data_IF_698343208883
#
_entry.id   IF_698343208883
#
_cell.length_a   1.000
_cell.length_b   1.000
_cell.length_c   1.000
_cell.angle_alpha   90.00
_cell.angle_beta   90.00
_cell.angle_gamma   90.00
#
_symmetry.space_group_name_H-M   'P 1'
#
loop_
_entity.id
_entity.type
_entity.pdbx_description
1 polymer ?
#
# COMPACT_ATOMS: atom_id res chain seq x y z
N UNK A 1 -6.33 -41.25 10.76
CA UNK A 1 -7.77 -40.37 10.05
C UNK A 1 -7.65 -39.92 9.32
N UNK A 2 -8.50 -40.32 7.82
CA UNK A 2 -8.32 -38.94 6.57
C UNK A 2 -9.17 -38.08 7.16
N UNK A 3 -8.65 -36.66 7.17
CA UNK A 3 -9.68 -35.30 6.99
C UNK A 3 -10.63 -35.83 5.89
N UNK A 4 -12.00 -36.29 6.36
CA UNK A 4 -13.12 -36.12 5.60
C UNK A 4 -12.55 -34.64 5.33
N UNK A 5 -13.10 -34.21 3.76
CA UNK A 5 -13.33 -32.92 3.28
C UNK A 5 -14.59 -32.60 3.29
N UNK A 6 -14.98 -31.78 4.16
CA UNK A 6 -16.41 -30.96 4.13
C UNK A 6 -16.35 -30.11 2.73
N UNK A 7 -17.28 -31.10 2.32
CA UNK A 7 -17.82 -29.82 0.95
C UNK A 7 -18.57 -28.81 1.26
N UNK A 8 -18.34 -27.65 0.75
CA UNK A 8 -19.45 -26.71 0.97
C UNK A 8 -20.68 -26.90 0.23
N UNK A 9 -21.73 -26.58 0.77
CA UNK A 9 -23.23 -26.72 0.39
C UNK A 9 -23.37 -25.88 -1.23
N UNK A 10 -22.77 -24.82 -1.38
CA UNK A 10 -22.48 -24.43 -2.45
C UNK A 10 -21.07 -23.75 -2.83
N UNK A 11 -20.89 -23.42 -4.00
CA UNK A 11 -19.62 -22.36 -4.02
C UNK A 11 -20.52 -21.67 -5.23
N UNK A 12 -20.14 -20.08 -4.92
CA UNK A 12 -20.57 -19.11 -5.44
C UNK A 12 -19.75 -18.21 -5.61
N UNK A 13 -19.85 -17.43 -7.04
CA UNK A 13 -18.95 -16.32 -7.82
C UNK A 13 -19.53 -15.69 -7.66
N UNK A 14 -19.51 -14.51 -7.10
CA UNK A 14 -20.53 -12.99 -7.72
C UNK A 14 -19.71 -12.15 -9.02
N UNK A 15 -20.63 -11.21 -9.25
CA UNK A 15 -20.51 -10.67 -10.41
C UNK A 15 -20.07 -9.42 -9.92
N UNK A 16 -18.75 -8.98 -10.72
CA UNK A 16 -17.94 -7.70 -10.27
C UNK A 16 -18.99 -6.74 -10.46
N UNK A 17 -20.18 -6.90 -11.42
CA UNK A 17 -21.19 -5.94 -11.56
C UNK A 17 -22.13 -5.82 -10.42
N UNK A 18 -22.66 -6.60 -9.65
CA UNK A 18 -23.14 -7.35 -8.51
C UNK A 18 -22.63 -6.20 -7.60
N UNK A 19 -21.67 -6.80 -7.37
CA UNK A 19 -20.87 -6.09 -5.89
C UNK A 19 -20.60 -4.49 -6.48
N UNK A 20 -20.70 -4.05 -7.69
CA UNK A 20 -20.34 -2.47 -7.91
C UNK A 20 -22.10 -1.97 -7.67
N UNK A 21 -22.77 -2.98 -7.43
CA UNK A 21 -24.59 -2.35 -6.65
C UNK A 21 -24.75 -2.57 -5.24
N UNK A 22 -24.47 -3.50 -4.60
CA UNK A 22 -24.28 -3.86 -3.50
C UNK A 22 -23.24 -4.54 -2.67
N UNK A 23 -23.02 -3.77 -1.22
CA UNK A 23 -22.01 -4.56 -0.67
C UNK A 23 -21.69 -5.89 -0.46
N UNK A 24 -20.69 -6.06 -0.66
CA UNK A 24 -20.23 -7.99 -0.28
C UNK A 24 -21.29 -8.27 1.18
N UNK A 25 -21.17 -7.78 2.24
CA UNK A 25 -22.33 -8.53 2.94
C UNK A 25 -23.65 -8.42 2.67
N UNK A 26 -24.24 -7.69 1.82
CA UNK A 26 -25.54 -7.65 1.34
C UNK A 26 -25.80 -8.76 0.15
N UNK A 27 -25.05 -8.82 -0.89
CA UNK A 27 -24.38 -10.01 -1.22
C UNK A 27 -24.70 -11.34 -0.87
N UNK A 28 -24.06 -11.81 -0.04
CA UNK A 28 -24.20 -12.83 1.26
C UNK A 28 -25.40 -13.08 1.63
N UNK A 29 -26.01 -11.99 2.45
CA UNK A 29 -27.42 -12.07 2.77
C UNK A 29 -28.43 -12.73 1.93
N UNK A 30 -28.15 -12.37 0.53
CA UNK A 30 -28.93 -12.32 -0.52
C UNK A 30 -28.64 -13.36 -1.01
N UNK A 31 -27.46 -14.28 -0.95
CA UNK A 31 -27.13 -15.68 -1.13
C UNK A 31 -27.74 -16.56 -0.19
N UNK A 32 -27.59 -16.15 1.26
CA UNK A 32 -28.29 -17.16 2.39
C UNK A 32 -29.79 -16.82 2.13
N UNK A 33 -30.37 -15.77 1.98
CA UNK A 33 -31.78 -16.24 1.44
C UNK A 33 -32.14 -17.38 0.69
N UNK A 34 -31.66 -16.99 -0.66
CA UNK A 34 -31.82 -18.35 -1.70
C UNK A 34 -31.42 -20.13 -1.38
N UNK A 35 -29.87 -20.20 -0.40
CA UNK A 35 -29.42 -21.23 -0.35
C UNK A 35 -29.74 -21.86 0.92
N UNK A 36 -30.66 -21.30 1.92
CA UNK A 36 -31.73 -21.62 3.22
C UNK A 36 -33.20 -22.32 2.24
N UNK A 37 -33.53 -22.07 0.75
CA UNK A 37 -34.42 -22.80 0.21
C UNK A 37 -33.91 -24.16 -0.09
N UNK A 38 -32.70 -24.26 -0.17
CA UNK A 38 -32.56 -25.68 -0.69
C UNK A 38 -31.70 -26.33 0.53
N UNK A 39 -31.33 -25.90 1.53
CA UNK A 39 -31.42 -26.65 3.04
C UNK A 39 -30.61 -26.08 3.93
N UNK A 40 -30.48 -26.17 5.23
CA UNK A 40 -30.07 -25.51 6.51
C UNK A 40 -28.33 -25.11 6.39
N UNK A 41 -28.44 -24.05 6.52
CA UNK A 41 -27.14 -23.28 6.69
C UNK A 41 -26.83 -22.99 7.56
N UNK A 42 -25.57 -24.36 8.64
CA UNK A 42 -24.84 -23.83 9.84
C UNK A 42 -23.54 -23.08 9.71
N UNK A 43 -23.05 -23.17 8.90
CA UNK A 43 -21.68 -22.60 8.99
C UNK A 43 -21.67 -20.66 8.04
N UNK A 44 -20.41 -20.70 8.33
CA UNK A 44 -19.80 -18.82 7.55
C UNK A 44 -19.44 -19.13 6.59
N UNK A 45 -19.75 -18.00 5.55
CA UNK A 45 -19.34 -17.59 4.40
C UNK A 45 -18.21 -18.06 4.16
N UNK A 46 -17.24 -18.72 3.70
CA UNK A 46 -15.75 -18.97 3.50
C UNK A 46 -15.39 -18.17 2.16
N UNK A 47 -14.49 -17.81 2.60
CA UNK A 47 -13.88 -16.60 1.05
C UNK A 47 -12.62 -17.60 0.30
N UNK A 48 -12.75 -18.32 -0.67
CA UNK A 48 -12.33 -19.15 -1.63
C UNK A 48 -11.04 -18.00 -2.76
N UNK A 49 -11.75 -17.03 -2.87
CA UNK A 49 -10.84 -15.98 -3.68
C UNK A 49 -11.23 -14.71 -3.41
N UNK A 50 -10.58 -13.26 -3.59
CA UNK A 50 -11.11 -11.84 -3.44
C UNK A 50 -10.20 -11.41 -4.20
N UNK A 51 -10.93 -10.56 -5.01
CA UNK A 51 -10.42 -9.26 -6.30
C UNK A 51 -10.56 -8.22 -5.53
N UNK A 52 -9.71 -7.38 -4.79
CA UNK A 52 -9.06 -6.13 -4.57
C UNK A 52 -9.20 -4.98 -5.61
N UNK A 53 -9.87 -4.16 -6.37
CA UNK A 53 -9.87 -3.18 -7.09
C UNK A 53 -10.22 -1.74 -6.51
N UNK A 54 -8.87 -0.53 -7.56
CA UNK A 54 -9.24 0.85 -7.58
C UNK A 54 -8.78 1.33 -8.98
N UNK A 55 -10.11 2.17 -9.39
CA UNK A 55 -10.18 2.58 -10.60
C UNK A 55 -9.29 3.95 -10.01
N UNK A 56 -8.64 4.60 -11.28
CA UNK A 56 -8.01 5.83 -11.22
C UNK A 56 -7.81 6.85 -12.45
N UNK A 57 -7.47 7.61 -12.65
CA UNK A 57 -6.75 8.79 -14.10
C UNK A 57 -5.65 8.92 -13.21
N UNK A 58 -4.31 8.56 -14.26
CA UNK A 58 -3.31 9.19 -14.35
C UNK A 58 -2.76 9.71 -15.78
N UNK A 59 -1.58 10.63 -15.98
CA UNK A 59 -1.59 11.05 -17.19
C UNK A 59 0.03 10.25 -17.24
N UNK A 60 0.39 9.58 -16.59
CA UNK A 60 1.56 8.51 -16.35
C UNK A 60 1.87 8.08 -17.45
N UNK A 61 2.79 7.57 -18.37
CA UNK A 61 3.47 6.94 -19.45
C UNK A 61 3.66 5.24 -18.85
N UNK A 62 2.30 4.34 -18.85
CA UNK A 62 2.80 3.41 -17.93
C UNK A 62 3.54 2.12 -19.02
N UNK A 63 3.54 2.50 -20.14
CA UNK A 63 4.53 1.53 -21.63
C UNK A 63 5.15 1.51 -21.04
N UNK A 64 6.25 2.64 -20.58
CA UNK A 64 7.82 3.33 -20.42
C UNK A 64 7.97 2.32 -18.98
N UNK A 65 7.14 1.58 -18.06
CA UNK A 65 7.98 1.04 -17.24
C UNK A 65 8.18 -0.10 -17.71
N UNK A 66 9.66 -0.55 -17.28
CA UNK A 66 10.54 -1.67 -17.60
C UNK A 66 10.39 -3.06 -16.46
N UNK A 67 11.09 -4.04 -16.90
CA UNK A 67 10.37 -4.90 -16.26
C UNK A 67 11.34 -4.71 -14.43
N UNK A 68 12.31 -4.58 -14.79
CA UNK A 68 13.06 -4.25 -13.47
C UNK A 68 12.62 -3.52 -12.79
N UNK A 69 11.40 -2.36 -12.95
CA UNK A 69 11.21 -1.69 -12.13
C UNK A 69 9.93 -1.92 -11.00
N UNK A 70 9.72 -3.61 -11.59
CA UNK A 70 8.82 -4.11 -11.04
C UNK A 70 9.11 -5.19 -9.62
N UNK A 71 9.17 -4.66 -8.49
CA UNK A 71 9.73 -5.75 -7.50
C UNK A 71 8.80 -6.68 -6.88
N UNK A 72 8.40 -8.10 -7.15
CA UNK A 72 7.71 -8.82 -7.06
C UNK A 72 8.15 -9.98 -6.34
N UNK A 73 6.90 -10.95 -6.05
CA UNK A 73 7.25 -12.47 -5.69
C UNK A 73 6.28 -13.46 -6.51
N UNK A 74 5.66 -12.41 -8.25
CA UNK A 74 5.18 -13.20 -8.63
C UNK A 74 6.08 -13.56 -9.73
N UNK A 75 6.18 -14.88 -10.71
CA UNK A 75 7.19 -15.56 -11.35
C UNK A 75 6.89 -14.85 -12.88
N UNK A 76 5.84 -14.17 -12.28
CA UNK A 76 6.02 -13.76 -14.57
C UNK A 76 5.04 -11.95 -14.30
N UNK A 77 5.57 -11.68 -15.42
CA UNK A 77 5.27 -10.30 -15.53
C UNK A 77 5.03 -10.06 -17.40
N UNK A 78 3.87 -9.82 -17.36
CA UNK A 78 3.35 -9.76 -19.37
C UNK A 78 3.01 -8.39 -19.54
N UNK A 79 3.40 -7.98 -20.59
CA UNK A 79 2.89 -6.74 -21.13
C UNK A 79 1.51 -6.92 -21.88
N UNK A 80 0.10 -6.43 -22.36
CA UNK A 80 -0.64 -6.38 -22.79
C UNK A 80 -0.78 -5.13 -23.93
N UNK A 81 -0.82 -6.20 -25.37
CA UNK A 81 -0.67 -4.35 -25.97
C UNK A 81 -2.28 -5.05 -27.04
N UNK A 82 -3.28 -4.15 -27.35
CA UNK A 82 -4.38 -4.17 -28.23
C UNK A 82 -4.36 -3.11 -29.55
N UNK A 83 -4.19 -3.57 -30.79
CA UNK A 83 -3.79 -2.98 -31.61
C UNK A 83 -2.70 -2.06 -31.98
N UNK A 84 -1.60 -2.37 -31.28
CA UNK A 84 -0.49 -1.88 -31.16
C UNK A 84 -0.16 -0.51 -30.45
N UNK A 85 -1.71 -0.80 -29.64
CA UNK A 85 -1.44 0.34 -28.31
C UNK A 85 -1.43 -0.34 -26.37
N UNK A 86 -0.47 0.27 -26.14
CA UNK A 86 -0.28 -0.54 -24.66
C UNK A 86 -1.36 -0.55 -23.65
N UNK A 87 -1.77 -1.71 -23.23
CA UNK A 87 -3.66 -2.04 -22.62
C UNK A 87 -3.27 -1.95 -20.87
N UNK A 88 -1.75 -2.67 -20.92
CA UNK A 88 -1.68 -2.99 -19.11
C UNK A 88 -0.59 -3.82 -19.33
N UNK A 89 -0.19 -3.90 -17.60
CA UNK A 89 0.63 -5.06 -16.89
C UNK A 89 -0.66 -6.23 -16.67
N UNK A 90 0.37 -7.53 -16.71
CA UNK A 90 -0.66 -8.64 -15.60
C UNK A 90 1.00 -9.12 -14.75
N UNK A 91 0.64 -9.10 -13.90
CA UNK A 91 1.85 -9.95 -12.95
C UNK A 91 1.44 -11.21 -11.65
N UNK A 92 2.16 -12.26 -12.02
CA UNK A 92 1.68 -13.55 -11.16
C UNK A 92 0.68 -13.77 -11.83
N UNK A 93 0.16 -14.02 -13.35
CA UNK A 93 -1.07 -14.67 -13.21
C UNK A 93 -1.11 -16.09 -13.10
N UNK A 94 -2.40 -16.77 -12.86
CA UNK A 94 -2.06 -18.24 -12.56
C UNK A 94 -1.57 -18.29 -11.39
N UNK A 95 -1.00 -17.55 -9.97
CA UNK A 95 -1.02 -17.83 -8.65
C UNK A 95 -1.44 -17.69 -7.85
N UNK A 96 -1.16 -17.95 -6.15
CA UNK A 96 -1.95 -17.98 -5.55
C UNK A 96 -2.24 -16.08 -5.08
N UNK A 97 -1.57 -15.01 -5.80
CA UNK A 97 -1.47 -13.80 -5.69
C UNK A 97 -1.43 -13.36 -7.09
N UNK A 98 -2.11 -12.75 -7.57
CA UNK A 98 -1.97 -11.70 -8.88
C UNK A 98 -2.38 -10.57 -8.96
N UNK A 99 -1.70 -9.47 -9.93
CA UNK A 99 -1.76 -8.30 -10.24
C UNK A 99 -2.52 -8.14 -11.20
N UNK A 100 -3.32 -6.97 -11.87
CA UNK A 100 -3.37 -6.68 -13.29
C UNK A 100 -3.64 -5.19 -12.77
N UNK A 101 -3.09 -4.39 -13.91
CA UNK A 101 -3.05 -3.38 -14.01
C UNK A 101 -3.07 -2.66 -15.07
N UNK A 102 -4.46 -2.11 -15.63
CA UNK A 102 -4.83 -1.56 -17.08
C UNK A 102 -6.13 -0.85 -17.61
N UNK A 103 -6.24 -0.15 -18.91
CA UNK A 103 -7.04 0.46 -19.52
C UNK A 103 -8.18 0.31 -19.51
N UNK A 104 -8.96 0.34 -18.50
CA UNK A 104 -10.37 0.12 -17.85
C UNK A 104 -11.49 0.59 -19.04
N UNK A 105 -11.05 1.60 -19.25
CA UNK A 105 -12.00 2.64 -20.15
C UNK A 105 -12.19 1.27 -21.67
N UNK A 106 -10.86 1.22 -22.49
CA UNK A 106 -10.87 0.56 -23.28
C UNK A 106 -11.21 -0.79 -22.91
N UNK A 107 -11.12 -1.78 -21.81
CA UNK A 107 -11.80 -2.38 -21.49
C UNK A 107 -13.58 -2.84 -21.53
N UNK A 108 -14.17 -1.95 -20.73
CA UNK A 108 -15.73 -1.72 -21.17
C UNK A 108 -16.44 -1.20 -21.98
N UNK A 109 -15.28 -0.38 -22.64
CA UNK A 109 -16.06 -0.24 -24.34
C UNK A 109 -15.97 -1.41 -25.33
N UNK A 110 -14.84 -2.97 -24.90
CA UNK A 110 -14.99 -3.79 -26.04
C UNK A 110 -16.07 -4.76 -25.44
N UNK A 111 -16.36 -4.92 -23.97
CA UNK A 111 -17.41 -5.87 -23.23
C UNK A 111 -18.77 -4.70 -23.19
N UNK A 112 -19.24 -3.74 -23.65
CA UNK A 112 -20.21 -3.17 -23.47
C UNK A 112 -20.83 -2.72 -21.72
N UNK A 113 -19.74 -3.02 -20.74
CA UNK A 113 -20.00 -2.51 -19.39
C UNK A 113 -20.49 -0.97 -19.12
N UNK A 114 -21.08 -0.41 -19.37
CA UNK A 114 -21.14 1.01 -18.85
C UNK A 114 -21.96 1.51 -17.76
N UNK A 115 -21.79 0.38 -16.78
CA UNK A 115 -22.39 0.40 -15.48
C UNK A 115 -21.38 1.17 -14.53
N UNK A 116 -20.17 1.21 -15.05
CA UNK A 116 -19.46 1.66 -13.85
C UNK A 116 -19.08 3.55 -14.48
N UNK A 117 -19.78 3.91 -15.86
CA UNK A 117 -19.20 5.05 -16.34
C UNK A 117 -20.10 6.30 -15.33
N UNK A 118 -21.21 6.11 -14.88
CA UNK A 118 -21.94 6.62 -13.91
C UNK A 118 -20.77 7.17 -12.61
N UNK A 119 -20.78 6.05 -12.07
CA UNK A 119 -19.89 6.23 -10.82
C UNK A 119 -18.81 6.79 -10.85
N UNK A 120 -18.07 6.81 -11.93
CA UNK A 120 -16.59 7.54 -12.23
C UNK A 120 -16.77 8.86 -12.29
N UNK A 121 -18.31 9.46 -13.21
CA UNK A 121 -18.70 10.68 -13.38
C UNK A 121 -19.19 11.46 -12.52
N UNK A 122 -19.77 10.62 -11.12
CA UNK A 122 -20.00 11.26 -9.90
C UNK A 122 -18.77 11.43 -9.31
N UNK A 123 -17.48 10.59 -9.63
CA UNK A 123 -16.07 10.91 -8.86
C UNK A 123 -15.19 11.81 -9.29
N UNK A 124 -16.31 12.23 -11.04
CA UNK A 124 -15.20 13.57 -11.58
C UNK A 124 -14.78 13.78 -12.55
N UNK A 125 -14.56 12.32 -13.09
CA UNK A 125 -14.25 11.77 -14.57
C UNK A 125 -14.81 12.58 -15.57
N UNK A 126 -14.25 12.82 -16.32
CA UNK A 126 -14.40 13.89 -17.45
C UNK A 126 -14.12 12.70 -18.92
N UNK A 127 -15.30 13.11 -19.48
CA UNK A 127 -14.98 12.19 -21.06
C UNK A 127 -13.88 12.30 -21.49
N UNK A 128 -12.86 11.02 -22.40
CA UNK A 128 -11.86 11.36 -22.54
C UNK A 128 -10.48 10.91 -21.71
N UNK A 129 -10.88 10.72 -20.38
CA UNK A 129 -9.81 10.77 -19.56
C UNK A 129 -9.25 9.52 -19.58
N UNK A 130 -8.17 8.57 -19.82
CA UNK A 130 -7.77 7.30 -19.30
C UNK A 130 -7.96 6.78 -18.15
N UNK A 131 -8.81 5.70 -18.15
CA UNK A 131 -9.21 5.51 -16.23
C UNK A 131 -8.48 3.46 -16.60
N UNK A 132 -7.74 4.01 -15.85
CA UNK A 132 -6.64 2.47 -15.20
C UNK A 132 -7.29 1.53 -13.72
N UNK A 133 -7.47 0.72 -14.18
CA UNK A 133 -8.11 -0.14 -13.07
C UNK A 133 -6.42 -0.82 -12.54
N UNK A 134 -6.06 -0.77 -11.02
CA UNK A 134 -5.30 -1.69 -11.00
C UNK A 134 -6.47 -2.74 -9.78
N UNK A 135 -5.56 -4.31 -9.71
CA UNK A 135 -6.73 -5.15 -9.22
C UNK A 135 -5.54 -6.39 -8.71
N UNK A 136 -5.74 -6.71 -7.37
CA UNK A 136 -5.02 -7.50 -6.67
C UNK A 136 -6.24 -8.84 -6.54
N UNK A 137 -5.69 -9.80 -7.09
CA UNK A 137 -6.30 -11.18 -6.80
C UNK A 137 -5.98 -12.01 -5.69
N UNK A 138 -6.09 -12.07 -4.87
CA UNK A 138 -6.09 -13.24 -3.69
C UNK A 138 -6.57 -14.33 -3.66
N UNK A 139 -6.18 -15.42 -3.35
CA UNK A 139 -6.59 -16.97 -3.21
C UNK A 139 -6.74 -17.55 -2.31
N UNK A 140 -7.67 -18.88 -1.68
CA UNK A 140 -7.59 -19.26 -0.51
C UNK A 140 -6.47 -19.44 0.26
N UNK A 141 -5.46 -19.54 -0.75
CA UNK A 141 -4.00 -20.18 0.09
C UNK A 141 -3.80 -18.97 0.99
N UNK A 142 -3.55 -18.02 0.56
CA UNK A 142 -3.24 -16.79 0.54
C UNK A 142 -4.06 -16.25 2.30
N UNK A 143 -5.30 -16.40 1.95
CA UNK A 143 -6.11 -15.46 2.72
C UNK A 143 -6.03 -16.72 4.23
N UNK A 144 -5.67 -18.11 3.97
CA UNK A 144 -5.66 -18.92 5.08
C UNK A 144 -4.46 -18.73 5.56
N UNK A 145 -3.17 -18.47 5.21
CA UNK A 145 -1.69 -18.13 5.84
C UNK A 145 -2.11 -16.27 6.63
N UNK A 146 -2.90 -15.70 6.35
CA UNK A 146 -3.45 -15.13 7.30
C UNK A 146 -4.49 -15.00 7.84
N UNK A 147 -4.88 -16.10 8.19
CA UNK A 147 -5.78 -16.41 9.40
C UNK A 147 -7.30 -15.91 8.99
N UNK A 148 -7.54 -15.54 7.42
CA UNK A 148 -8.54 -15.12 7.25
C UNK A 148 -9.72 -15.97 6.26
N UNK A 149 -10.36 -16.79 6.73
CA UNK A 149 -11.44 -17.53 6.47
C UNK A 149 -13.01 -16.95 5.87
N UNK A 150 -13.41 -16.55 6.76
CA UNK A 150 -14.94 -16.00 6.70
C UNK A 150 -14.88 -14.97 6.23
N UNK A 151 -16.09 -14.53 5.62
CA UNK A 151 -16.35 -13.04 4.75
C UNK A 151 -16.04 -11.92 5.42
N UNK A 152 -16.62 -12.21 6.88
CA UNK A 152 -16.57 -10.55 7.86
C UNK A 152 -15.09 -10.56 8.18
N UNK A 153 -14.20 -11.57 8.60
CA UNK A 153 -12.67 -11.57 9.03
C UNK A 153 -12.01 -11.27 7.78
N UNK A 154 -12.42 -11.50 6.55
CA UNK A 154 -11.56 -11.08 5.40
C UNK A 154 -12.35 -9.35 5.02
N UNK A 155 -13.24 -8.63 5.11
CA UNK A 155 -14.18 -7.54 5.10
C UNK A 155 -13.15 -6.82 5.88
N UNK A 156 -13.10 -7.14 7.20
CA UNK A 156 -12.14 -6.20 8.59
C UNK A 156 -10.99 -6.22 7.99
N UNK A 157 -10.10 -6.61 6.80
CA UNK A 157 -8.68 -6.90 7.08
C UNK A 157 -8.51 -6.31 5.22
N UNK A 158 -9.90 -5.29 4.67
CA UNK A 158 -9.17 -5.33 3.55
C UNK A 158 -7.83 -4.37 3.46
N UNK A 159 -7.74 -3.67 4.13
CA UNK A 159 -6.67 -2.60 4.30
C UNK A 159 -5.31 -3.39 4.37
N UNK A 160 -4.92 -4.27 5.62
CA UNK A 160 -3.79 -5.52 5.67
C UNK A 160 -3.46 -6.17 4.18
N UNK A 161 -4.55 -6.40 3.34
CA UNK A 161 -4.37 -7.36 2.48
C UNK A 161 -4.18 -6.38 0.98
N UNK A 162 -4.64 -5.43 1.38
CA UNK A 162 -3.97 -4.33 0.29
C UNK A 162 -2.70 -4.00 0.33
N UNK A 163 -2.28 -3.07 1.27
CA UNK A 163 -1.11 -3.15 1.82
C UNK A 163 -0.01 -4.53 1.45
N UNK A 164 -0.30 -5.59 2.30
CA UNK A 164 0.30 -6.46 1.78
C UNK A 164 0.64 -6.76 0.39
N UNK A 165 -0.22 -6.83 -0.68
CA UNK A 165 -0.14 -7.46 -1.92
C UNK A 165 0.38 -5.93 -3.04
N UNK A 166 0.31 -4.78 -2.36
CA UNK A 166 0.83 -3.47 -2.99
C UNK A 166 2.25 -2.83 -2.39
N UNK A 167 2.86 -3.80 -1.50
CA UNK A 167 3.78 -3.11 -0.93
C UNK A 167 4.90 -4.21 -0.87
N UNK A 168 4.71 -5.13 0.27
CA UNK A 168 5.55 -6.48 -0.52
C UNK A 168 5.58 -7.15 -1.13
N UNK A 169 4.22 -7.35 -1.63
CA UNK A 169 3.75 -8.70 -2.59
C UNK A 169 4.59 -7.89 -4.08
N UNK A 170 3.73 -6.96 -4.19
CA UNK A 170 4.58 -6.21 -5.34
C UNK A 170 4.66 -4.60 -5.24
N UNK A 171 5.57 -3.98 -5.78
CA UNK A 171 6.08 -2.47 -5.25
C UNK A 171 6.76 -2.33 -7.42
N UNK A 172 6.34 -1.09 -7.45
CA UNK A 172 6.74 -0.08 -8.78
C UNK A 172 7.55 0.53 -8.13
N UNK A 173 9.17 0.57 -8.30
CA UNK A 173 10.18 1.19 -8.05
C UNK A 173 10.63 2.14 -9.28
N UNK A 174 11.63 2.96 -8.83
CA UNK A 174 12.21 4.41 -9.96
C UNK A 174 13.65 3.19 -10.21
N UNK A 175 14.28 2.85 -11.12
CA UNK A 175 15.30 1.93 -11.19
C UNK A 175 16.47 2.97 -11.06
N UNK A 176 17.34 2.83 -10.17
CA UNK A 176 18.57 3.33 -9.90
C UNK A 176 19.86 2.66 -10.61
N UNK A 177 20.48 2.88 -11.81
CA UNK A 177 21.58 2.39 -12.36
C UNK A 177 23.00 1.89 -11.83
N UNK A 178 22.73 3.27 -10.98
CA UNK A 178 23.97 3.51 -9.64
C UNK A 178 24.27 2.29 -8.15
N UNK A 179 22.61 1.99 -8.16
CA UNK A 179 22.30 0.85 -6.94
C UNK A 179 21.80 -0.31 -7.68
N UNK A 180 22.71 -1.45 -7.09
CA UNK A 180 22.35 -2.70 -7.45
C UNK A 180 21.34 -3.23 -6.62
N UNK A 181 20.90 -2.46 -5.53
CA UNK A 181 19.92 -3.19 -4.49
C UNK A 181 18.84 -2.87 -4.53
N UNK A 182 18.24 -3.30 -5.51
CA UNK A 182 16.42 -2.89 -6.00
C UNK A 182 15.67 -2.49 -4.66
N UNK A 183 16.08 -3.34 -3.54
CA UNK A 183 15.40 -3.30 -2.50
C UNK A 183 14.96 -1.43 -1.63
N UNK A 184 16.56 -1.24 -2.06
CA UNK A 184 16.41 0.54 -1.49
C UNK A 184 15.47 1.90 -2.74
N UNK A 185 15.69 1.19 -3.86
CA UNK A 185 15.57 1.74 -4.85
C UNK A 185 13.42 2.60 -4.42
N UNK A 186 13.63 3.70 -4.51
CA UNK A 186 12.45 4.53 -4.15
C UNK A 186 11.14 4.23 -5.34
N UNK A 187 10.32 4.26 -4.07
CA UNK A 187 8.44 3.88 -5.16
C UNK A 187 8.27 4.95 -5.92
N UNK A 188 7.84 3.92 -6.90
CA UNK A 188 7.15 5.15 -7.82
C UNK A 188 6.20 6.08 -7.27
N UNK A 189 5.67 7.35 -7.69
CA UNK A 189 4.74 8.11 -6.90
C UNK A 189 3.52 7.60 -7.43
N UNK A 190 3.21 7.61 -8.33
CA UNK A 190 2.18 6.61 -8.81
C UNK A 190 1.52 5.27 -7.99
N UNK A 191 2.60 4.79 -7.61
CA UNK A 191 2.55 3.27 -7.15
C UNK A 191 2.22 3.99 -5.67
N UNK A 192 2.75 4.55 -5.25
CA UNK A 192 2.73 5.32 -3.91
C UNK A 192 1.43 5.56 -3.56
N UNK A 193 0.83 6.52 -4.62
CA UNK A 193 -0.65 6.36 -4.52
C UNK A 193 -1.39 5.14 -4.38
N UNK A 194 -1.41 4.21 -4.91
CA UNK A 194 -2.17 3.19 -5.04
C UNK A 194 -1.96 2.30 -4.09
N UNK A 195 -0.83 2.62 -3.82
CA UNK A 195 -0.62 1.84 -1.97
C UNK A 195 -1.25 2.39 -0.77
N UNK A 196 -1.51 3.45 -0.77
CA UNK A 196 -2.23 4.37 0.10
C UNK A 196 -3.81 4.46 0.00
N UNK A 197 -4.05 3.80 -0.55
CA UNK A 197 -5.79 3.71 -0.95
C UNK A 197 -5.85 2.82 -0.01
N UNK A 198 -6.93 3.70 1.00
CA UNK A 198 -7.84 3.56 2.63
C UNK A 198 -9.20 2.41 2.50
N UNK A 199 -9.15 0.94 2.54
CA UNK A 199 -10.22 0.01 2.16
C UNK A 199 -10.94 0.02 3.50
N UNK A 200 -10.74 0.61 4.71
CA UNK A 200 -11.24 0.82 5.95
C UNK A 200 -12.55 1.95 5.79
N UNK A 201 -11.79 3.07 6.02
CA UNK A 201 -12.34 4.24 5.54
C UNK A 201 -13.39 4.48 4.59
N UNK A 202 -15.07 5.37 4.79
CA UNK A 202 -15.91 5.26 3.96
C UNK A 202 -15.98 6.08 2.63
N UNK A 203 -14.69 6.01 2.38
CA UNK A 203 -13.60 6.70 0.87
C UNK A 203 -13.86 8.53 1.24
N UNK A 204 -14.76 9.20 2.17
CA UNK A 204 -15.44 10.55 2.34
C UNK A 204 -15.65 10.65 0.57
N UNK A 205 -16.14 12.16 0.64
CA UNK A 205 -16.83 12.42 -0.84
C UNK A 205 -15.94 12.20 -1.61
N UNK A 206 -16.79 12.09 -3.02
CA UNK A 206 -15.78 11.57 -3.92
C UNK A 206 -15.29 12.58 -4.57
N UNK A 207 -14.24 12.84 -4.85
CA UNK A 207 -12.67 13.81 -5.13
C UNK A 207 -12.16 13.22 -6.53
N UNK A 208 -12.54 14.21 -7.20
CA UNK A 208 -11.44 14.27 -8.15
C UNK A 208 -9.89 13.86 -8.16
N UNK A 209 -9.22 15.06 -6.84
CA UNK A 209 -7.57 14.61 -6.92
C UNK A 209 -7.89 13.90 -5.48
N UNK A 210 -6.70 12.57 -5.77
CA UNK A 210 -6.51 11.74 -4.62
C UNK A 210 -5.45 12.16 -3.65
N UNK A 211 -5.10 12.62 -2.43
CA UNK A 211 -3.96 12.92 -1.48
C UNK A 211 -3.32 11.43 -0.89
N UNK A 212 -2.21 11.22 -1.00
CA UNK A 212 -1.55 9.46 -0.30
C UNK A 212 -1.50 10.24 1.25
N UNK A 213 -1.43 11.14 1.44
CA UNK A 213 -1.18 11.24 2.78
C UNK A 213 -1.56 10.40 3.73
N UNK A 214 -1.01 9.62 4.53
CA UNK A 214 -1.36 8.35 5.66
C UNK A 214 -0.47 9.06 6.93
N UNK A 215 -1.32 10.10 7.23
CA UNK A 215 -0.87 10.98 8.28
C UNK A 215 -1.30 10.05 9.55
N UNK A 216 -0.39 9.67 10.87
CA UNK A 216 -0.65 8.76 11.71
C UNK A 216 -1.33 9.97 12.67
N UNK A 217 -2.76 9.66 13.34
CA UNK A 217 -3.45 10.63 14.18
C UNK A 217 -2.03 11.09 15.35
N UNK A 218 -2.14 12.42 15.46
CA UNK A 218 -0.98 13.18 16.32
C UNK A 218 -1.25 12.59 17.73
N UNK A 219 -2.19 12.38 18.27
CA UNK A 219 -2.50 11.94 19.82
C UNK A 219 -2.12 10.30 20.06
N UNK A 220 -1.66 9.19 18.60
CA UNK A 220 -0.93 8.19 19.29
C UNK A 220 0.61 8.99 19.12
N UNK A 221 1.32 9.40 18.25
CA UNK A 221 2.39 10.06 18.31
C UNK A 221 2.92 10.89 19.47
N UNK A 222 1.79 11.61 20.29
CA UNK A 222 2.12 11.97 21.60
C UNK A 222 2.00 11.33 22.74
N UNK A 223 0.80 9.96 22.53
CA UNK A 223 1.32 9.22 23.26
C UNK A 223 2.01 8.15 23.81
N UNK A 224 2.98 7.75 22.15
CA UNK A 224 4.16 7.05 22.28
C UNK A 224 5.40 7.84 23.12
N UNK A 225 5.26 9.26 22.63
CA UNK A 225 6.45 10.08 23.25
C UNK A 225 6.06 10.47 24.31
N UNK A 226 5.27 10.70 24.79
CA UNK A 226 4.85 10.69 26.92
C UNK A 226 4.69 9.71 27.49
N UNK A 227 4.99 8.24 26.84
CA UNK A 227 5.40 7.01 27.17
C UNK A 227 6.68 6.99 27.74
N UNK A 228 7.36 7.03 27.00
CA UNK A 228 8.77 7.42 26.40
C UNK A 228 9.46 8.19 27.44
N UNK A 229 9.09 9.03 27.44
CA UNK A 229 9.66 10.02 28.16
C UNK A 229 9.61 10.06 30.15
N UNK A 230 8.03 9.66 30.44
CA UNK A 230 7.61 9.51 31.54
C UNK A 230 8.58 8.00 32.30
N UNK A 231 9.04 7.16 31.23
CA UNK A 231 9.23 6.06 31.59
C UNK A 231 10.76 5.97 32.32
N UNK A 232 11.33 7.18 30.96
CA UNK A 232 12.59 7.60 31.62
C UNK A 232 12.70 8.42 32.82
N UNK A 233 12.04 9.46 32.98
CA UNK A 233 11.89 10.28 34.19
C UNK A 233 11.87 9.44 35.59
N UNK A 234 10.71 8.27 35.33
CA UNK A 234 10.50 7.14 36.64
C UNK A 234 12.03 6.12 36.85
N UNK A 235 12.06 5.50 36.03
CA UNK A 235 13.57 5.05 36.15
C UNK A 235 14.42 6.00 36.36
N UNK A 236 15.17 7.25 36.48
CA UNK A 236 16.31 8.04 37.04
C UNK A 236 15.68 8.87 38.10
N UNK A 237 14.27 8.43 38.72
CA UNK A 237 13.46 9.45 40.04
C UNK A 237 13.60 10.68 39.58
N UNK A 238 13.25 11.03 38.50
CA UNK A 238 13.21 12.24 38.12
C UNK A 238 11.83 12.87 38.41
N UNK A 239 11.82 13.72 38.92
CA UNK A 239 9.83 14.03 39.61
C UNK A 239 9.28 15.67 38.79
N UNK A 240 10.64 16.59 38.39
CA UNK A 240 10.69 17.91 37.41
C UNK A 240 10.48 17.26 36.10
N UNK A 241 9.81 18.42 35.47
CA UNK A 241 9.14 17.95 33.76
C UNK A 241 10.55 18.92 33.16
N UNK A 242 10.66 20.50 33.60
CA UNK A 242 11.31 21.59 33.35
C UNK A 242 12.81 21.31 33.45
N UNK A 243 13.54 22.41 32.71
CA UNK A 243 14.42 22.91 32.38
C UNK A 243 15.29 22.27 33.59
N UNK A 244 16.79 21.80 32.72
CA UNK A 244 17.89 21.03 33.85
C UNK A 244 17.33 19.97 34.32
N UNK A 245 16.45 19.01 34.43
CA UNK A 245 16.06 17.49 34.88
C UNK A 245 15.75 16.33 34.37
N UNK A 246 14.69 16.89 34.04
CA UNK A 246 13.44 15.49 33.03
C UNK A 246 13.75 15.75 31.75
N UNK A 247 12.83 16.79 30.89
CA UNK A 247 12.74 16.79 29.40
C UNK A 247 14.71 16.87 28.58
N UNK A 248 15.19 18.02 29.43
CA UNK A 248 16.52 18.01 28.69
C UNK A 248 17.83 16.51 28.91
N UNK A 249 17.68 16.21 30.29
CA UNK A 249 18.04 15.03 30.06
C UNK A 249 17.80 13.29 29.20
N UNK A 250 16.91 13.69 29.16
CA UNK A 250 16.08 12.58 28.49
C UNK A 250 16.53 12.79 26.41
N UNK A 251 16.02 14.40 26.20
CA UNK A 251 16.69 14.31 24.88
C UNK A 251 18.36 14.42 25.05
N UNK A 252 19.37 14.90 25.83
CA UNK A 252 20.77 14.32 25.77
C UNK A 252 21.08 12.99 25.24
N UNK A 253 19.98 11.93 26.55
CA UNK A 253 20.60 10.70 26.42
C UNK A 253 19.74 10.00 24.55
N UNK A 254 18.70 10.58 24.11
CA UNK A 254 18.71 10.11 23.07
C UNK A 254 19.15 10.59 21.99
N UNK A 255 20.01 11.66 21.83
CA UNK A 255 20.79 12.28 21.14
C UNK A 255 21.91 11.22 21.28
N UNK A 256 22.39 10.83 22.53
CA UNK A 256 23.56 9.72 22.94
C UNK A 256 23.19 8.29 21.80
N UNK A 257 21.80 8.16 22.05
CA UNK A 257 21.50 6.85 21.29
C UNK A 257 21.62 6.80 19.74
N UNK A 258 21.09 7.92 19.47
CA UNK A 258 21.44 7.67 18.11
C UNK A 258 22.51 8.13 17.37
N UNK A 259 23.64 8.89 18.00
CA UNK A 259 25.05 8.68 18.07
C UNK A 259 25.37 7.47 18.38
N UNK A 260 25.56 6.48 19.29
CA UNK A 260 26.10 5.07 19.14
C UNK A 260 25.35 4.26 17.85
N UNK A 261 24.09 4.20 18.01
CA UNK A 261 23.68 3.96 16.65
C UNK A 261 23.67 4.32 15.38
N UNK A 262 24.03 5.32 15.10
CA UNK A 262 24.38 5.66 13.77
C UNK A 262 25.85 5.23 13.72
N UNK A 263 27.00 5.33 14.49
CA UNK A 263 28.13 4.93 14.53
C UNK A 263 28.15 3.02 13.82
N UNK A 264 27.28 2.34 14.65
CA UNK A 264 27.38 0.58 14.07
C UNK A 264 27.24 0.97 12.71
N UNK A 265 26.39 1.81 12.14
CA UNK A 265 25.85 2.19 10.41
C UNK A 265 27.10 2.85 9.63
N UNK A 266 27.88 3.83 10.04
CA UNK A 266 28.83 4.59 9.61
C UNK A 266 28.07 5.81 9.17
N UNK A 267 27.09 6.27 9.94
CA UNK A 267 26.38 7.46 10.26
C UNK A 267 26.21 8.44 11.43
N UNK A 268 26.30 9.78 11.28
CA UNK A 268 26.56 10.51 12.12
C UNK A 268 24.76 10.46 13.12
N UNK A 269 25.10 10.88 14.43
CA UNK A 269 23.75 10.92 14.88
C UNK A 269 22.50 11.80 14.39
N UNK A 270 22.78 13.06 13.09
CA UNK A 270 21.91 13.55 12.61
C UNK A 270 21.06 12.88 11.33
N UNK A 271 21.85 12.03 10.94
CA UNK A 271 21.73 11.37 9.58
C UNK A 271 21.19 9.82 9.71
N UNK A 272 21.23 9.21 11.21
CA UNK A 272 20.32 8.07 11.61
C UNK A 272 18.89 8.39 11.93
N UNK A 273 18.97 9.94 12.37
CA UNK A 273 17.09 10.34 12.91
C UNK A 273 16.52 10.65 11.73
N UNK A 274 17.79 11.17 10.37
CA UNK A 274 16.98 11.75 9.53
C UNK A 274 16.82 10.16 8.51
N UNK A 275 17.35 9.49 8.29
CA UNK A 275 17.16 7.98 8.12
C UNK A 275 15.79 7.23 8.03
N UNK A 276 15.63 7.52 9.98
CA UNK A 276 14.09 7.19 10.45
C UNK A 276 13.18 7.85 9.89
N UNK A 277 13.32 9.60 9.49
CA UNK A 277 12.28 10.32 9.02
C UNK A 277 11.75 9.70 7.72
N UNK A 278 12.84 9.41 7.06
CA UNK A 278 12.69 8.98 5.65
C UNK A 278 11.97 7.98 5.40
N UNK A 279 12.38 6.73 6.47
CA UNK A 279 11.38 5.56 6.44
C UNK A 279 9.73 5.85 6.96
N UNK A 280 10.03 6.61 7.77
CA UNK A 280 8.23 7.13 8.20
C UNK A 280 7.72 7.90 7.54
N UNK A 281 8.31 8.70 6.51
CA UNK A 281 7.66 9.39 5.25
C UNK A 281 7.58 8.64 4.55
N UNK A 282 8.47 7.84 4.08
CA UNK A 282 7.83 6.16 2.78
C UNK A 282 6.32 5.95 3.12
N UNK A 283 6.47 5.81 4.68
CA UNK A 283 4.88 4.95 5.57
C UNK A 283 3.99 5.85 5.55
N UNK A 284 4.24 6.68 5.69
CA UNK A 284 2.98 8.09 6.15
C UNK A 284 2.82 8.82 5.04
N UNK A 285 3.38 8.68 3.41
CA UNK A 285 3.43 8.76 2.09
C UNK A 285 3.52 10.29 1.97
N UNK A 286 4.48 11.38 2.78
CA UNK A 286 4.61 12.43 3.13
C UNK A 286 5.96 12.53 1.81
N UNK A 287 6.50 11.94 1.55
CA UNK A 287 7.99 11.75 1.10
C UNK A 287 7.21 11.72 -0.78
N UNK A 288 5.92 11.60 -1.43
CA UNK A 288 5.74 11.66 -2.38
C UNK A 288 5.47 12.61 -3.35
N UNK A 289 6.08 13.65 -2.66
CA UNK A 289 6.16 15.04 -3.33
C UNK A 289 7.28 15.41 -3.00
N UNK A 290 8.71 15.15 -4.10
CA UNK A 290 10.09 15.62 -3.54
C UNK A 290 10.03 16.92 -4.95
N UNK A 291 9.65 18.35 -5.04
CA UNK A 291 10.01 18.55 -5.94
C UNK A 291 10.82 18.87 -6.43
N UNK A 292 10.92 19.56 -7.99
CA UNK A 292 12.36 19.31 -8.39
C UNK A 292 13.34 20.39 -7.97
N UNK A 293 12.79 21.13 -7.10
CA UNK A 293 13.68 22.12 -6.14
C UNK A 293 14.43 20.97 -5.11
N UNK A 294 13.43 20.23 -4.45
CA UNK A 294 14.26 19.07 -3.21
C UNK A 294 14.91 18.24 -3.77
N UNK A 295 14.57 17.82 -5.10
CA UNK A 295 15.33 16.99 -5.66
C UNK A 295 16.98 17.54 -5.90
N UNK A 296 16.63 18.11 -6.23
CA UNK A 296 18.21 19.61 -6.64
C UNK A 296 18.32 19.60 -5.58
N UNK A 297 18.03 19.91 -4.60
CA UNK A 297 18.65 20.15 -3.08
C UNK A 297 19.34 18.99 -2.33
N UNK A 298 18.64 17.50 -2.56
CA UNK A 298 19.15 16.52 -2.45
C UNK A 298 20.35 16.42 -2.84
N UNK A 299 20.26 16.57 -4.41
CA UNK A 299 21.66 16.34 -5.27
C UNK A 299 22.96 16.83 -4.68
N UNK A 300 22.45 18.85 -4.66
CA UNK A 300 23.34 19.31 -3.78
C UNK A 300 24.01 18.82 -2.64
N UNK A 301 23.18 18.39 -1.49
CA UNK A 301 23.85 18.32 -0.21
C UNK A 301 24.31 16.89 -0.22
N UNK A 302 23.63 15.66 -1.38
CA UNK A 302 24.89 14.63 -1.47
C UNK A 302 26.46 14.97 -2.07
N UNK A 303 26.14 15.85 -3.25
CA UNK A 303 27.69 16.24 -3.51
C UNK A 303 28.30 16.98 -2.83
N UNK A 304 27.36 18.08 -1.85
CA UNK A 304 28.24 18.12 -0.84
C UNK A 304 28.43 17.60 0.81
N UNK A 305 28.00 16.43 0.83
CA UNK A 305 29.05 15.40 1.59
C UNK A 305 29.84 14.52 1.12
N UNK A 306 29.86 14.23 -0.32
CA UNK A 306 30.49 13.67 -1.18
C UNK A 306 31.97 14.64 -1.25
N UNK A 307 31.51 16.22 -1.59
CA UNK A 307 32.78 16.60 -1.20
C UNK A 307 33.66 16.65 0.29
N UNK A 308 32.74 17.12 1.23
CA UNK A 308 33.32 16.68 2.41
C UNK A 308 34.18 15.73 2.80
N UNK A 309 33.46 14.54 2.76
CA UNK A 309 34.10 13.17 2.48
C UNK A 309 35.65 13.09 1.51
N UNK A 310 35.61 13.73 0.43
CA UNK A 310 36.88 13.98 0.05
C UNK A 310 37.71 14.79 0.25
N UNK A 311 37.15 15.83 0.82
CA UNK A 311 38.08 17.00 1.34
C UNK A 311 38.98 15.96 3.38
N UNK A 312 37.77 15.14 3.86
CA UNK A 312 38.18 14.98 5.16
C UNK A 312 39.03 13.79 5.17
N UNK A 313 39.13 13.22 3.99
CA UNK A 313 40.35 12.34 3.51
C UNK A 313 41.83 12.32 3.17
N UNK A 314 42.43 12.99 4.04
CA UNK A 314 44.26 12.84 4.33
C UNK A 314 44.50 12.67 5.62
#
# INVERSE_FOLDING_TARGET
MQNQQENPMAYVKLSSRYLCSISPKEAEKHLRYILNELGSLNSHAHVSRIDLCADFISPENMESWHREAWITRGKKIDTHVINGAFTGWSIGLGGKISCRLYNKLLEIQSSGRTDLVPLWQEAGWQENDPIWRVEFQLMREVLNEHGLISLDSVLANLNGLWSYASAEWLRLTIPNPDDQTRSRWPIHPLWGYISSIDWEGNGGPLSRSFKATRLPDDNRIFSLGASSLASYMAKHGMNDFDDDEGLDRYMLYLFKYFHERGFFMGLSALEYILEKVRLRAREFNTLLNCSEEEQKQLKVNQAAIDYQKASDGA
#
